data_IF_722818940927
#
_entry.id   IF_722818940927
#
_cell.length_a   1.000
_cell.length_b   1.000
_cell.length_c   1.000
_cell.angle_alpha   90.00
_cell.angle_beta   90.00
_cell.angle_gamma   90.00
#
_symmetry.space_group_name_H-M   'P 1'
#
loop_
_entity.id
_entity.type
_entity.pdbx_description
1 polymer ?
#
# COMPACT_ATOMS: atom_id res chain seq x y z
N UNK A 1 18.22 -36.93 -18.91
CA UNK A 1 17.06 -36.25 -18.91
C UNK A 1 16.51 -36.70 -20.35
N UNK A 2 14.97 -36.84 -19.90
CA UNK A 2 14.44 -37.60 -20.89
C UNK A 2 13.93 -37.21 -21.93
N UNK A 3 13.56 -37.43 -23.37
CA UNK A 3 13.49 -37.01 -24.81
C UNK A 3 12.26 -36.01 -24.49
N UNK A 4 11.43 -36.02 -23.49
CA UNK A 4 10.39 -35.39 -23.14
C UNK A 4 10.37 -33.99 -22.72
N UNK A 5 11.60 -33.91 -21.74
CA UNK A 5 11.94 -32.70 -21.01
C UNK A 5 12.61 -31.35 -21.58
N UNK A 6 13.22 -32.09 -22.47
CA UNK A 6 14.14 -30.73 -23.44
C UNK A 6 13.67 -29.75 -23.83
N UNK A 7 12.09 -29.95 -24.76
CA UNK A 7 10.81 -29.21 -25.10
C UNK A 7 11.05 -28.45 -24.36
N UNK A 8 10.34 -28.66 -22.63
CA UNK A 8 9.66 -28.02 -21.79
C UNK A 8 10.91 -26.71 -21.38
N UNK A 9 11.84 -27.32 -21.11
CA UNK A 9 13.19 -26.56 -20.70
C UNK A 9 13.38 -25.48 -21.54
N UNK A 10 12.89 -25.89 -22.86
CA UNK A 10 13.45 -25.08 -24.09
C UNK A 10 12.19 -23.75 -24.12
N UNK A 11 11.08 -24.39 -23.74
CA UNK A 11 9.34 -23.56 -23.94
C UNK A 11 8.87 -22.97 -22.66
N UNK A 12 9.57 -23.17 -21.63
CA UNK A 12 9.04 -22.77 -20.35
C UNK A 12 10.12 -22.00 -19.52
N UNK A 13 11.65 -22.42 -20.28
CA UNK A 13 12.84 -21.65 -19.13
C UNK A 13 13.34 -20.83 -19.89
N UNK A 14 13.79 -21.10 -21.44
CA UNK A 14 14.79 -20.34 -22.01
C UNK A 14 14.10 -19.34 -22.68
N UNK A 15 12.96 -19.32 -23.72
CA UNK A 15 12.19 -18.71 -24.10
C UNK A 15 11.90 -17.08 -23.50
N UNK A 16 10.83 -17.92 -22.26
CA UNK A 16 10.43 -16.35 -21.14
C UNK A 16 11.58 -16.30 -21.05
N UNK A 17 12.79 -16.56 -20.07
CA UNK A 17 13.59 -15.92 -20.03
C UNK A 17 14.53 -14.64 -20.91
N UNK A 18 14.70 -15.24 -22.33
CA UNK A 18 14.96 -14.14 -23.60
C UNK A 18 14.16 -13.18 -23.59
N UNK A 19 12.41 -13.54 -23.60
CA UNK A 19 11.58 -12.22 -24.13
C UNK A 19 11.20 -11.67 -22.69
N UNK A 20 11.69 -12.14 -21.35
CA UNK A 20 11.38 -11.12 -19.74
C UNK A 20 13.17 -10.04 -19.82
N UNK A 21 14.34 -10.65 -20.26
CA UNK A 21 14.95 -9.81 -20.47
C UNK A 21 14.96 -7.93 -22.06
N UNK A 22 14.22 -9.09 -23.15
CA UNK A 22 13.67 -8.04 -23.80
C UNK A 22 12.80 -6.79 -23.47
N UNK A 23 11.51 -7.06 -22.44
CA UNK A 23 10.58 -6.34 -22.14
C UNK A 23 11.54 -5.22 -21.15
N UNK A 24 12.76 -4.89 -20.81
CA UNK A 24 13.40 -3.91 -19.97
C UNK A 24 13.84 -3.05 -20.88
N UNK A 25 13.97 -3.21 -22.32
CA UNK A 25 14.07 -2.73 -23.27
C UNK A 25 12.62 -1.20 -24.01
N UNK A 26 12.15 -1.52 -23.73
CA UNK A 26 10.86 -1.40 -24.52
C UNK A 26 10.78 0.24 -23.68
N UNK A 27 10.49 0.78 -24.17
CA UNK A 27 10.25 2.46 -23.66
C UNK A 27 8.57 2.77 -24.55
N UNK A 28 7.84 2.57 -23.27
CA UNK A 28 6.32 3.20 -23.73
C UNK A 28 5.95 3.49 -22.68
N UNK A 29 4.60 4.42 -22.47
CA UNK A 29 4.17 5.16 -21.53
C UNK A 29 3.36 4.08 -20.67
N UNK A 30 3.00 3.16 -20.84
CA UNK A 30 2.14 1.98 -20.60
C UNK A 30 3.27 0.96 -19.91
N UNK A 31 3.92 0.83 -18.70
CA UNK A 31 4.42 -0.41 -18.21
C UNK A 31 4.02 -1.38 -18.02
N UNK A 32 2.51 -1.53 -17.79
CA UNK A 32 1.82 -2.90 -17.64
C UNK A 32 1.81 -3.66 -19.51
N UNK A 33 1.40 -2.74 -19.98
CA UNK A 33 1.40 -3.12 -21.90
C UNK A 33 2.73 -3.20 -22.91
N UNK A 34 4.19 -3.03 -21.52
CA UNK A 34 5.44 -2.88 -21.78
C UNK A 34 5.65 -4.21 -21.74
N UNK A 35 4.79 -5.10 -20.71
CA UNK A 35 5.73 -6.79 -20.08
C UNK A 35 4.90 -7.47 -20.65
N UNK A 36 3.67 -7.05 -20.69
CA UNK A 36 2.24 -8.34 -20.60
C UNK A 36 2.60 -8.19 -22.70
N UNK A 37 2.79 -7.18 -23.50
CA UNK A 37 2.39 -7.87 -24.89
C UNK A 37 3.43 -8.64 -25.26
N UNK A 38 4.82 -8.24 -24.96
CA UNK A 38 5.76 -8.98 -25.49
C UNK A 38 5.76 -10.63 -25.18
N UNK A 39 5.08 -11.00 -24.32
CA UNK A 39 5.28 -12.34 -23.07
C UNK A 39 4.16 -12.89 -24.59
N UNK A 40 3.17 -11.87 -24.63
CA UNK A 40 1.80 -12.71 -25.48
C UNK A 40 2.42 -12.98 -26.97
N UNK A 41 2.99 -11.90 -27.45
CA UNK A 41 3.51 -11.94 -28.59
C UNK A 41 4.44 -13.37 -28.60
N UNK A 42 5.42 -13.86 -27.42
CA UNK A 42 6.53 -14.89 -27.89
C UNK A 42 5.59 -15.85 -27.55
N UNK A 43 4.90 -16.06 -26.21
CA UNK A 43 4.32 -17.15 -25.96
C UNK A 43 3.65 -17.98 -27.32
N UNK A 44 2.94 -17.02 -28.05
CA UNK A 44 2.10 -17.18 -29.47
C UNK A 44 3.17 -17.64 -30.27
N UNK A 45 4.27 -17.39 -30.68
CA UNK A 45 5.36 -17.21 -31.43
C UNK A 45 6.25 -19.38 -31.05
N UNK A 46 6.14 -19.22 -29.75
CA UNK A 46 6.61 -20.45 -29.38
C UNK A 46 5.50 -21.29 -29.27
N UNK A 47 4.54 -21.60 -28.87
CA UNK A 47 3.33 -22.02 -29.20
C UNK A 47 2.88 -22.98 -30.77
N UNK A 48 3.56 -21.72 -31.51
CA UNK A 48 3.18 -22.36 -33.25
C UNK A 48 4.94 -23.29 -33.24
N UNK A 49 5.77 -22.92 -33.00
CA UNK A 49 6.57 -23.63 -33.42
C UNK A 49 6.49 -25.11 -32.69
N UNK A 50 5.94 -25.06 -31.40
CA UNK A 50 6.32 -26.20 -30.45
C UNK A 50 4.88 -26.95 -31.37
N UNK A 51 3.14 -26.17 -31.66
CA UNK A 51 3.16 -27.05 -32.69
C UNK A 51 2.90 -28.01 -33.87
N UNK A 52 4.03 -27.12 -34.57
CA UNK A 52 4.56 -28.00 -35.55
C UNK A 52 5.48 -28.98 -35.59
N UNK A 53 6.14 -28.88 -34.37
CA UNK A 53 6.61 -30.36 -34.00
C UNK A 53 5.71 -31.73 -33.65
N UNK A 54 4.79 -30.75 -32.94
CA UNK A 54 3.67 -32.08 -32.29
C UNK A 54 3.10 -32.64 -32.89
N UNK A 55 2.60 -31.96 -34.27
CA UNK A 55 2.02 -32.49 -35.58
C UNK A 55 2.62 -32.89 -36.93
N UNK A 56 3.87 -33.17 -36.28
CA UNK A 56 4.89 -34.19 -37.15
C UNK A 56 5.20 -35.37 -36.46
N UNK A 57 4.99 -35.38 -35.12
CA UNK A 57 5.39 -36.80 -34.57
C UNK A 57 3.86 -38.15 -34.83
N UNK A 58 4.28 -39.09 -35.88
CA UNK A 58 2.86 -39.91 -36.48
C UNK A 58 2.24 -40.40 -34.76
N UNK A 59 3.62 -40.46 -33.52
CA UNK A 59 3.09 -41.37 -32.17
C UNK A 59 2.50 -40.46 -31.37
N UNK A 60 1.63 -39.55 -31.61
CA UNK A 60 1.06 -38.49 -30.57
C UNK A 60 0.25 -37.49 -31.16
N UNK A 61 -0.89 -37.75 -31.92
CA UNK A 61 -1.91 -36.52 -31.76
C UNK A 61 -2.73 -36.72 -30.21
N UNK A 62 -1.76 -36.09 -29.73
CA UNK A 62 -1.94 -36.18 -27.89
C UNK A 62 -1.70 -34.55 -27.81
N UNK A 63 -2.66 -34.09 -27.33
CA UNK A 63 -2.05 -32.37 -26.89
C UNK A 63 -1.24 -32.81 -25.33
N UNK A 64 -0.13 -33.19 -25.33
CA UNK A 64 0.58 -33.73 -23.70
C UNK A 64 0.43 -32.96 -22.97
N UNK A 65 -0.39 -33.68 -22.34
CA UNK A 65 -0.70 -32.72 -20.60
C UNK A 65 0.30 -31.80 -19.99
N UNK A 66 1.44 -32.44 -20.52
CA UNK A 66 2.86 -31.60 -19.71
C UNK A 66 2.25 -30.22 -20.62
N UNK A 67 2.23 -29.66 -21.52
CA UNK A 67 2.10 -28.23 -21.57
C UNK A 67 0.82 -27.67 -20.79
N UNK A 68 0.16 -28.06 -20.56
CA UNK A 68 -0.86 -27.62 -19.34
C UNK A 68 -0.61 -27.12 -18.09
N UNK A 69 0.95 -28.26 -17.73
CA UNK A 69 1.38 -28.23 -15.80
C UNK A 69 2.15 -26.55 -16.21
N UNK A 70 2.61 -25.72 -16.47
CA UNK A 70 3.02 -24.21 -16.33
C UNK A 70 1.73 -23.56 -15.73
N UNK A 71 1.08 -23.54 -16.77
CA UNK A 71 -0.22 -22.49 -16.10
C UNK A 71 -1.39 -22.88 -14.83
N UNK A 72 -1.37 -24.04 -14.42
CA UNK A 72 -1.63 -24.73 -13.64
C UNK A 72 -0.62 -24.86 -12.15
N UNK A 73 0.59 -25.19 -12.53
CA UNK A 73 1.43 -24.60 -11.54
C UNK A 73 1.90 -23.06 -10.70
N UNK A 74 1.82 -22.45 -12.01
CA UNK A 74 1.67 -20.72 -11.83
C UNK A 74 0.40 -20.08 -11.30
N UNK A 75 -0.69 -20.94 -11.23
CA UNK A 75 -1.84 -20.19 -10.41
C UNK A 75 -1.65 -21.13 -8.80
N UNK A 76 -1.11 -22.26 -8.84
CA UNK A 76 -0.89 -23.02 -7.41
C UNK A 76 -0.24 -22.30 -6.79
N UNK A 77 0.91 -21.68 -7.08
CA UNK A 77 2.09 -21.34 -6.41
C UNK A 77 1.77 -19.95 -6.55
N UNK A 78 0.61 -19.13 -7.29
CA UNK A 78 0.48 -17.65 -6.65
C UNK A 78 -0.75 -17.87 -5.92
N UNK A 79 -1.51 -19.13 -5.75
CA UNK A 79 -3.09 -18.69 -4.64
C UNK A 79 -1.85 -19.41 -3.54
N UNK A 80 -0.79 -20.07 -3.18
CA UNK A 80 0.18 -20.10 -2.23
C UNK A 80 0.84 -19.42 -1.33
N UNK A 81 0.89 -18.55 -2.36
CA UNK A 81 1.99 -17.03 -1.97
C UNK A 81 1.03 -16.12 -1.74
N UNK A 82 -0.28 -16.36 -2.23
CA UNK A 82 -1.67 -15.16 -1.30
C UNK A 82 -2.13 -15.70 -0.18
N UNK A 83 -2.06 -17.06 0.18
CA UNK A 83 -2.44 -17.36 1.64
C UNK A 83 -1.23 -16.94 2.72
N UNK A 84 0.36 -17.22 2.03
CA UNK A 84 1.29 -16.88 2.89
C UNK A 84 1.56 -15.43 3.22
N UNK A 85 1.12 -14.52 2.33
CA UNK A 85 1.33 -13.53 2.38
C UNK A 85 -0.12 -12.28 3.00
N UNK A 86 -1.26 -13.12 2.57
CA UNK A 86 -2.44 -12.70 2.93
C UNK A 86 -2.84 -11.51 1.91
N UNK A 87 -2.22 -11.60 0.87
CA UNK A 87 -2.60 -11.11 -0.30
C UNK A 87 -1.53 -9.62 -0.20
N UNK A 88 -0.60 -9.29 0.48
CA UNK A 88 0.00 -8.59 0.58
C UNK A 88 1.17 -8.83 -0.35
N UNK A 89 1.07 -8.27 -1.63
CA UNK A 89 2.36 -8.17 -3.03
C UNK A 89 3.61 -8.23 -2.66
N UNK A 90 3.93 -7.16 -1.48
CA UNK A 90 5.09 -6.64 -0.94
C UNK A 90 5.91 -7.45 -0.11
N UNK A 91 5.32 -8.76 0.19
CA UNK A 91 5.65 -9.01 1.46
C UNK A 91 6.87 -9.92 0.72
N UNK A 92 8.20 -10.61 1.31
CA UNK A 92 9.02 -11.26 1.12
C UNK A 92 9.37 -12.61 0.58
N UNK A 93 8.11 -13.36 0.99
CA UNK A 93 7.56 -14.53 0.48
C UNK A 93 7.64 -14.42 -0.97
N UNK A 94 7.05 -12.90 -1.20
CA UNK A 94 7.01 -13.15 -3.43
C UNK A 94 8.59 -13.27 -3.86
N UNK A 95 9.59 -13.08 -3.11
CA UNK A 95 11.03 -13.67 -3.40
C UNK A 95 10.82 -14.92 -4.20
N UNK A 96 11.05 -15.79 -3.43
CA UNK A 96 10.92 -17.16 -3.23
C UNK A 96 9.37 -17.78 -4.38
N UNK A 97 8.69 -17.12 -4.63
CA UNK A 97 7.96 -17.00 -5.61
C UNK A 97 8.64 -16.63 -6.81
N UNK A 98 9.44 -15.96 -7.25
CA UNK A 98 9.92 -15.92 -8.23
C UNK A 98 11.29 -16.59 -8.47
N UNK A 99 11.95 -16.98 -7.57
CA UNK A 99 13.55 -18.31 -7.64
C UNK A 99 12.49 -19.36 -8.01
N UNK A 100 11.14 -19.65 -7.94
CA UNK A 100 10.34 -20.69 -8.69
C UNK A 100 9.77 -20.38 -10.01
N UNK A 101 10.40 -19.13 -10.41
CA UNK A 101 9.92 -18.88 -11.59
C UNK A 101 10.71 -18.33 -12.13
N UNK A 102 12.44 -18.85 -12.03
CA UNK A 102 13.43 -18.15 -12.58
C UNK A 102 13.58 -17.55 -14.34
N UNK A 103 12.44 -18.19 -14.94
CA UNK A 103 12.45 -17.53 -16.28
C UNK A 103 11.50 -16.23 -16.52
N UNK A 104 10.85 -15.55 -15.21
CA UNK A 104 10.04 -14.40 -15.21
C UNK A 104 11.46 -13.67 -14.00
N UNK A 105 12.35 -13.77 -13.67
CA UNK A 105 13.22 -13.11 -12.51
C UNK A 105 13.68 -11.26 -13.32
N UNK A 106 13.92 -11.09 -14.48
CA UNK A 106 14.14 -9.61 -14.97
C UNK A 106 12.87 -8.86 -14.63
N UNK A 107 11.92 -9.53 -15.24
CA UNK A 107 10.61 -8.89 -14.87
C UNK A 107 9.77 -8.67 -13.38
N UNK A 108 10.08 -9.78 -12.74
CA UNK A 108 9.78 -9.43 -11.43
C UNK A 108 10.81 -8.76 -10.20
N UNK A 109 11.70 -8.67 -10.78
CA UNK A 109 12.99 -7.84 -10.32
C UNK A 109 12.70 -6.37 -10.23
N UNK A 110 12.62 -5.93 -11.95
CA UNK A 110 11.81 -4.54 -11.41
C UNK A 110 10.71 -4.30 -11.07
N UNK A 111 9.58 -5.37 -11.44
CA UNK A 111 8.85 -4.84 -10.78
C UNK A 111 8.47 -5.06 -9.36
N UNK A 112 9.67 -5.35 -8.38
CA UNK A 112 9.56 -5.28 -7.06
C UNK A 112 10.36 -4.31 -6.82
N UNK A 113 11.06 -3.73 -7.20
CA UNK A 113 11.52 -1.84 -7.68
C UNK A 113 10.66 -1.42 -7.62
N UNK A 114 9.89 -0.61 -8.63
CA UNK A 114 8.81 -0.59 -9.25
C UNK A 114 7.34 -1.10 -7.93
N UNK A 115 7.37 -1.59 -7.18
CA UNK A 115 6.26 -2.02 -6.20
C UNK A 115 4.99 -2.59 -7.15
N UNK A 116 5.29 -3.19 -8.31
CA UNK A 116 4.16 -3.28 -9.12
C UNK A 116 4.01 -5.62 -8.82
N UNK A 117 3.47 -5.66 -7.84
CA UNK A 117 3.62 -7.04 -7.86
C UNK A 117 2.15 -7.64 -8.60
N UNK A 118 1.01 -7.21 -9.12
CA UNK A 118 1.04 -7.62 -10.26
C UNK A 118 1.22 -8.33 -11.12
N UNK A 119 2.02 -8.45 -11.66
CA UNK A 119 2.93 -9.18 -12.39
C UNK A 119 3.02 -10.54 -11.70
N UNK A 120 3.66 -10.78 -10.72
CA UNK A 120 3.78 -12.02 -10.32
C UNK A 120 2.90 -13.04 -10.46
N UNK A 121 1.95 -12.57 -10.90
CA UNK A 121 0.88 -13.66 -11.69
C UNK A 121 0.48 -13.15 -13.04
N UNK A 122 0.46 -12.11 -13.77
CA UNK A 122 -0.04 -11.70 -14.66
C UNK A 122 0.69 -11.65 -16.14
N UNK A 123 2.38 -11.89 -15.71
CA UNK A 123 3.76 -12.02 -16.74
C UNK A 123 3.54 -14.00 -17.04
N UNK A 124 3.60 -14.51 -16.26
CA UNK A 124 4.02 -15.63 -16.08
C UNK A 124 2.66 -16.32 -17.08
N UNK A 125 1.54 -15.74 -16.40
CA UNK A 125 0.11 -16.78 -17.31
C UNK A 125 -0.30 -15.88 -18.54
N UNK A 126 0.73 -14.76 -19.30
CA UNK A 126 0.53 -14.13 -19.98
C UNK A 126 1.23 -15.18 -21.29
N UNK A 127 2.19 -15.20 -20.94
CA UNK A 127 3.17 -16.60 -21.86
C UNK A 127 2.10 -16.99 -22.51
N UNK A 128 2.52 -18.42 -20.88
CA UNK A 128 1.58 -19.91 -21.06
C UNK A 128 0.63 -19.96 -21.36
N UNK A 129 -0.33 -18.86 -21.25
CA UNK A 129 -2.28 -18.82 -22.08
C UNK A 129 -1.61 -18.89 -23.17
N UNK A 130 -1.07 -17.91 -23.70
CA UNK A 130 -0.63 -17.64 -25.10
C UNK A 130 0.01 -18.85 -25.91
N UNK A 131 0.68 -19.12 -25.25
CA UNK A 131 1.57 -20.50 -26.02
C UNK A 131 0.24 -22.03 -26.71
N UNK A 132 -0.75 -21.98 -24.92
CA UNK A 132 -1.23 -23.00 -24.54
C UNK A 132 -2.38 -22.65 -26.06
N UNK A 133 -2.88 -21.25 -26.34
CA UNK A 133 -3.88 -20.82 -27.00
C UNK A 133 -3.08 -21.34 -28.57
N UNK A 134 -2.24 -20.96 -28.65
CA UNK A 134 -1.58 -20.74 -30.26
C UNK A 134 -1.76 -22.56 -30.52
N UNK A 135 -1.32 -23.07 -29.55
CA UNK A 135 -1.19 -24.70 -29.77
C UNK A 135 -3.03 -24.90 -30.41
N UNK A 136 -3.71 -24.73 -29.30
CA UNK A 136 -5.31 -25.42 -29.44
C UNK A 136 -5.45 -24.74 -30.79
N UNK A 137 -5.13 -23.11 -31.27
CA UNK A 137 -5.60 -23.16 -32.66
C UNK A 137 -4.80 -23.46 -33.90
N UNK A 138 -3.54 -23.97 -33.41
CA UNK A 138 -2.87 -24.95 -34.76
C UNK A 138 -3.61 -25.96 -35.01
N UNK A 139 -3.85 -27.26 -33.74
CA UNK A 139 -4.88 -27.68 -34.24
C UNK A 139 -6.29 -27.77 -34.57
N UNK A 140 -6.93 -26.86 -34.37
CA UNK A 140 -8.29 -26.47 -35.18
C UNK A 140 -7.96 -26.17 -36.67
N UNK A 141 -6.81 -25.34 -36.98
CA UNK A 141 -6.86 -24.62 -38.38
C UNK A 141 -6.33 -25.74 -39.14
N UNK A 142 -5.62 -27.15 -38.65
CA UNK A 142 -4.99 -28.22 -39.65
C UNK A 142 -6.20 -29.15 -39.67
N UNK A 143 -7.98 -29.27 -38.52
CA UNK A 143 -8.13 -30.04 -38.61
C UNK A 143 -8.10 -31.13 -37.94
N UNK A 144 -7.02 -31.25 -37.37
CA UNK A 144 -6.30 -32.42 -36.47
C UNK A 144 -7.43 -32.09 -34.90
N UNK A 145 -7.78 -33.24 -34.35
CA UNK A 145 -8.53 -33.69 -33.10
C UNK A 145 -7.50 -34.16 -32.40
N UNK A 146 -7.51 -33.66 -31.30
CA UNK A 146 -5.76 -33.65 -30.28
C UNK A 146 -7.18 -34.06 -29.18
N UNK A 147 -6.54 -35.61 -29.21
CA UNK A 147 -6.95 -36.68 -28.20
C UNK A 147 -6.41 -36.30 -27.24
N UNK A 148 -7.98 -36.10 -26.15
CA UNK A 148 -7.10 -35.46 -24.63
C UNK A 148 -8.05 -36.43 -24.01
N UNK A 149 -6.49 -36.61 -22.81
CA UNK A 149 -6.99 -37.71 -21.32
C UNK A 149 -8.11 -36.74 -21.22
N UNK A 150 -9.16 -36.90 -21.13
CA UNK A 150 -10.33 -36.08 -20.36
C UNK A 150 -10.15 -35.82 -19.16
N UNK A 151 -10.01 -36.94 -18.37
CA UNK A 151 -9.85 -36.92 -17.20
C UNK A 151 -8.87 -35.80 -16.39
N UNK A 152 -7.68 -36.24 -17.01
CA UNK A 152 -6.19 -35.64 -16.98
C UNK A 152 -6.82 -34.07 -16.63
N UNK A 153 -7.39 -33.79 -18.06
CA UNK A 153 -7.43 -32.40 -18.70
C UNK A 153 -8.40 -31.81 -17.25
N UNK A 154 -9.86 -32.54 -17.12
CA UNK A 154 -10.20 -31.97 -16.06
C UNK A 154 -9.93 -31.60 -14.43
N UNK A 155 -9.24 -32.53 -14.41
CA UNK A 155 -8.26 -32.34 -13.01
C UNK A 155 -7.58 -31.23 -12.82
N UNK A 156 -6.86 -31.02 -14.31
CA UNK A 156 -5.29 -29.27 -13.69
C UNK A 156 -6.69 -28.21 -13.99
N UNK A 157 -8.02 -28.67 -15.24
CA UNK A 157 -9.02 -27.20 -14.94
C UNK A 157 -9.54 -26.94 -13.46
N UNK A 158 -9.86 -28.16 -12.68
CA UNK A 158 -10.32 -28.18 -11.46
C UNK A 158 -9.70 -27.66 -10.44
N UNK A 159 -8.50 -27.93 -10.63
CA UNK A 159 -7.13 -27.25 -9.82
C UNK A 159 -6.94 -25.74 -9.79
N UNK A 160 -6.68 -25.58 -11.36
CA UNK A 160 -6.70 -24.20 -11.91
C UNK A 160 -7.64 -23.10 -11.31
N UNK A 161 -8.72 -23.59 -11.56
CA UNK A 161 -10.10 -22.96 -10.99
C UNK A 161 -9.81 -22.73 -9.50
N UNK A 162 -9.70 -23.44 -8.77
CA UNK A 162 -9.41 -23.70 -7.30
C UNK A 162 -8.43 -22.87 -6.43
N UNK A 163 -7.29 -22.69 -7.21
CA UNK A 163 -6.46 -22.19 -6.97
C UNK A 163 -6.27 -20.45 -7.55
N UNK A 164 -6.66 -20.13 -8.83
CA UNK A 164 -7.40 -19.07 -8.75
C UNK A 164 -8.58 -18.81 -8.27
N UNK A 165 -9.48 -19.28 -7.92
CA UNK A 165 -10.49 -18.88 -6.94
C UNK A 165 -9.93 -19.03 -5.36
N UNK A 166 -9.18 -19.63 -5.14
CA UNK A 166 -8.03 -18.98 -3.86
C UNK A 166 -8.02 -17.66 -3.87
N UNK A 167 -6.56 -17.68 -4.77
CA UNK A 167 -6.42 -16.26 -4.61
C UNK A 167 -7.14 -15.09 -4.93
N UNK A 168 -7.99 -15.07 -5.68
CA UNK A 168 -9.04 -14.38 -6.14
C UNK A 168 -9.95 -14.17 -4.63
N UNK A 169 -9.98 -14.75 -3.80
CA UNK A 169 -10.92 -14.75 -2.44
C UNK A 169 -10.17 -13.94 -1.29
N UNK A 170 -8.45 -14.34 -1.35
CA UNK A 170 -7.71 -13.97 -0.47
C UNK A 170 -7.58 -11.95 -0.99
N UNK A 171 -7.51 -11.81 -2.19
CA UNK A 171 -7.22 -10.63 -2.90
C UNK A 171 -8.97 -9.87 -2.71
N UNK A 172 -10.16 -10.51 -2.64
CA UNK A 172 -11.03 -10.05 -2.45
C UNK A 172 -11.43 -9.63 -0.94
N UNK A 173 -10.85 -10.10 -0.35
CA UNK A 173 -10.89 -10.83 1.48
C UNK A 173 -10.23 -9.40 1.96
N UNK A 174 -9.06 -8.90 0.90
CA UNK A 174 -8.10 -8.56 1.15
C UNK A 174 -8.42 -6.79 0.65
N UNK A 175 -9.64 -6.36 -0.26
CA UNK A 175 -9.89 -5.76 -0.69
C UNK A 175 -11.46 -5.00 0.01
N UNK A 176 -11.58 -5.48 1.08
CA UNK A 176 -12.63 -5.00 1.79
C UNK A 176 -12.09 -4.60 3.27
N UNK A 177 -10.78 -4.73 3.27
CA UNK A 177 -9.90 -4.26 4.35
C UNK A 177 -9.08 -3.43 4.53
N UNK A 178 -8.29 -3.57 2.94
CA UNK A 178 -7.10 -2.84 3.27
C UNK A 178 -7.62 -1.90 0.86
N UNK A 179 -7.48 -0.87 0.85
CA UNK A 179 -8.04 -0.37 -0.14
C UNK A 179 -6.21 -0.69 -0.94
N UNK A 180 -6.66 -0.61 -2.42
CA UNK A 180 -5.04 -0.50 -3.02
C UNK A 180 -4.31 0.50 -2.95
N UNK A 181 -3.13 0.60 -2.42
CA UNK A 181 -2.34 1.58 -2.02
C UNK A 181 -1.39 2.65 -3.56
N UNK A 182 -1.59 1.62 -4.23
CA UNK A 182 -1.16 1.96 -5.57
C UNK A 182 -1.99 2.78 -6.65
N UNK A 183 -1.67 4.01 -7.28
CA UNK A 183 -2.26 4.61 -7.89
C UNK A 183 -2.16 6.18 -7.58
N UNK A 184 -1.39 6.58 -6.32
CA UNK A 184 -1.06 8.05 -5.70
C UNK A 184 -0.26 8.83 -7.30
N UNK A 185 -0.08 9.43 -7.33
CA UNK A 185 1.09 11.02 -8.27
C UNK A 185 2.20 10.39 -7.48
N UNK A 186 2.63 10.24 -6.09
CA UNK A 186 3.82 10.76 -5.61
C UNK A 186 4.18 9.29 -4.73
N UNK A 187 4.98 9.19 -3.91
CA UNK A 187 5.66 8.14 -3.27
C UNK A 187 5.98 7.07 -3.76
N UNK A 188 5.95 6.24 -4.92
CA UNK A 188 5.66 5.68 -5.50
C UNK A 188 4.76 4.70 -5.46
N UNK A 189 3.78 5.56 -6.06
CA UNK A 189 2.48 5.25 -5.93
C UNK A 189 1.28 5.60 -4.58
N UNK A 190 2.26 5.46 -3.62
CA UNK A 190 1.67 5.06 -2.20
C UNK A 190 0.99 6.63 -1.31
N UNK A 191 1.62 7.66 -1.75
CA UNK A 191 1.56 8.77 -1.47
C UNK A 191 0.58 10.44 -2.04
N UNK A 192 -0.73 10.42 -1.69
CA UNK A 192 -1.32 11.40 -2.18
C UNK A 192 -0.65 12.85 -2.17
N UNK A 193 0.21 13.10 -1.63
CA UNK A 193 1.31 14.54 -1.41
C UNK A 193 2.34 14.54 -1.80
N UNK A 194 2.94 14.99 -2.73
CA UNK A 194 4.35 15.60 -2.69
C UNK A 194 5.24 15.42 -1.77
N UNK A 195 5.87 14.10 -1.22
CA UNK A 195 6.64 14.24 -0.23
C UNK A 195 8.25 14.53 -0.08
N UNK A 196 8.73 14.63 -1.78
CA UNK A 196 10.25 14.80 -2.21
C UNK A 196 10.49 15.95 -0.97
N UNK A 197 9.70 17.17 -0.83
CA UNK A 197 10.64 18.54 0.15
C UNK A 197 10.69 17.42 1.36
N UNK A 198 10.33 16.58 2.41
CA UNK A 198 10.48 16.09 3.31
C UNK A 198 12.03 14.87 2.93
N UNK A 199 12.36 14.42 1.76
CA UNK A 199 12.88 13.68 1.87
C UNK A 199 14.22 13.74 2.51
N UNK A 200 15.14 12.61 3.08
CA UNK A 200 16.55 12.71 3.53
C UNK A 200 17.88 13.03 2.77
N UNK A 201 17.25 12.44 1.78
CA UNK A 201 18.03 12.71 0.58
C UNK A 201 18.25 13.92 -0.33
N UNK A 202 17.15 14.40 -0.57
CA UNK A 202 16.99 15.87 -0.84
C UNK A 202 17.58 16.93 -0.54
N UNK A 203 18.83 17.61 -0.88
CA UNK A 203 18.86 18.37 -0.62
C UNK A 203 18.98 19.80 -0.46
N UNK A 204 17.53 20.22 -0.67
CA UNK A 204 16.58 21.16 -1.05
C UNK A 204 15.36 21.09 0.24
N UNK A 205 15.31 20.00 1.51
CA UNK A 205 14.28 19.83 1.86
C UNK A 205 14.19 20.60 3.13
N UNK A 206 12.77 20.66 3.46
CA UNK A 206 12.22 21.33 4.22
C UNK A 206 12.31 21.20 5.90
N UNK A 207 13.09 20.14 6.20
CA UNK A 207 13.20 19.32 7.64
C UNK A 207 13.59 20.69 8.53
N UNK A 208 13.21 20.36 9.40
CA UNK A 208 13.14 21.32 10.58
C UNK A 208 15.05 21.01 11.31
N UNK A 209 15.88 21.87 11.54
CA UNK A 209 16.90 21.56 12.02
C UNK A 209 16.93 21.88 13.93
N UNK A 210 17.82 21.37 14.52
CA UNK A 210 17.86 21.87 16.02
C UNK A 210 18.88 22.67 15.75
N UNK A 211 19.10 23.99 17.01
CA UNK A 211 19.47 24.56 17.17
C UNK A 211 21.30 24.55 17.60
N UNK A 212 21.26 23.64 18.08
CA UNK A 212 22.71 22.56 18.81
C UNK A 212 22.83 21.72 17.84
N UNK A 213 23.84 20.54 17.83
CA UNK A 213 24.18 19.64 17.35
C UNK A 213 23.12 18.49 18.38
N UNK A 214 22.78 17.23 17.90
CA UNK A 214 22.56 16.37 18.18
C UNK A 214 23.33 15.99 19.58
N UNK A 215 21.81 15.54 20.39
CA UNK A 215 22.99 15.10 21.74
C UNK A 215 23.18 13.42 21.41
N UNK A 216 22.14 12.66 20.70
CA UNK A 216 22.22 11.32 19.90
C UNK A 216 22.50 11.09 18.55
N UNK A 217 23.70 9.94 18.37
CA UNK A 217 23.57 10.19 16.54
C UNK A 217 23.72 8.27 16.81
N UNK A 218 23.34 7.87 15.41
CA UNK A 218 23.98 7.05 14.83
C UNK A 218 24.96 6.99 13.73
N UNK A 219 26.18 6.36 13.78
CA UNK A 219 27.22 6.58 13.06
C UNK A 219 26.83 5.29 11.31
N UNK A 220 26.61 3.74 11.79
CA UNK A 220 27.12 2.67 11.19
C UNK A 220 25.34 3.10 10.43
N UNK A 221 25.62 2.62 9.34
CA UNK A 221 24.40 2.48 8.64
C UNK A 221 23.29 1.28 8.92
N UNK A 222 24.25 -0.04 9.46
CA UNK A 222 23.73 -1.12 9.46
C UNK A 222 23.04 -1.00 11.15
N UNK A 223 23.20 -0.03 12.23
CA UNK A 223 22.81 0.52 13.37
C UNK A 223 21.68 1.32 12.91
N UNK A 224 21.07 1.59 11.87
CA UNK A 224 20.32 2.46 11.79
C UNK A 224 18.92 1.82 12.13
N UNK A 225 17.92 2.45 12.55
CA UNK A 225 16.95 2.13 12.66
C UNK A 225 15.96 2.29 11.24
N UNK A 226 14.94 1.46 10.90
CA UNK A 226 14.59 1.14 9.52
C UNK A 226 13.13 2.13 9.99
N UNK A 227 12.81 2.62 9.35
CA UNK A 227 11.84 3.74 9.57
C UNK A 227 10.67 3.73 8.39
N UNK A 228 9.25 3.66 8.60
CA UNK A 228 7.94 3.68 8.06
C UNK A 228 7.05 4.29 8.30
N UNK A 229 5.88 4.72 7.63
CA UNK A 229 4.52 5.23 8.64
C UNK A 229 3.23 5.61 7.74
N UNK A 230 2.86 6.42 8.94
CA UNK A 230 1.69 7.47 7.65
C UNK A 230 2.30 8.66 7.37
N UNK A 231 1.54 9.01 6.41
CA UNK A 231 1.85 10.27 5.86
C UNK A 231 1.92 11.51 6.21
N UNK A 232 1.38 11.43 7.49
CA UNK A 232 1.62 12.48 8.15
C UNK A 232 2.49 12.89 9.00
N UNK A 233 3.09 11.43 9.46
CA UNK A 233 4.10 11.17 9.90
C UNK A 233 5.74 11.60 9.25
N UNK A 234 5.56 11.33 8.22
CA UNK A 234 6.67 11.48 7.48
C UNK A 234 7.36 12.14 7.31
N UNK A 235 7.08 13.95 7.93
CA UNK A 235 7.78 14.38 8.16
C UNK A 235 8.87 14.68 9.76
N UNK A 236 8.34 14.30 10.44
CA UNK A 236 8.63 13.52 11.82
C UNK A 236 9.59 12.69 11.73
N UNK A 237 9.57 11.49 11.33
CA UNK A 237 10.59 10.39 11.42
C UNK A 237 11.88 10.68 10.04
N UNK A 238 11.26 11.51 9.49
CA UNK A 238 12.46 11.96 7.73
C UNK A 238 13.68 13.14 8.76
N UNK A 239 12.89 14.33 10.09
CA UNK A 239 13.54 14.89 9.89
C UNK A 239 14.49 14.43 11.90
N UNK A 240 13.98 13.12 12.55
CA UNK A 240 14.54 12.58 13.40
C UNK A 240 15.64 11.99 13.02
N UNK A 241 15.76 10.77 11.29
CA UNK A 241 16.52 10.50 11.11
C UNK A 241 17.47 11.46 10.22
N UNK A 242 17.34 12.63 9.77
CA UNK A 242 18.56 13.51 9.16
C UNK A 242 19.09 14.25 10.41
N UNK A 243 18.44 13.96 11.82
CA UNK A 243 19.17 14.62 12.79
C UNK A 243 19.65 14.05 13.49
N UNK A 244 19.93 12.32 13.57
CA UNK A 244 20.16 11.79 14.24
C UNK A 244 21.52 10.38 13.42
N UNK A 245 20.98 10.32 12.17
CA UNK A 245 21.49 9.34 11.11
C UNK A 245 23.11 10.13 10.48
N UNK A 246 24.11 9.78 10.88
CA UNK A 246 24.96 10.44 10.06
C UNK A 246 25.50 10.07 8.90
N UNK A 247 25.75 10.97 8.04
CA UNK A 247 25.67 10.74 6.08
C UNK A 247 24.43 10.23 5.99
N UNK A 248 23.12 10.03 6.20
CA UNK A 248 22.16 9.71 5.85
C UNK A 248 21.97 9.59 4.51
N UNK A 249 21.81 10.74 3.95
CA UNK A 249 22.06 11.34 2.29
C UNK A 249 23.00 10.59 1.17
N UNK A 250 24.22 9.78 2.11
CA UNK A 250 25.06 9.16 1.46
C UNK A 250 24.89 7.61 1.57
N UNK A 251 24.04 7.15 2.66
CA UNK A 251 24.51 5.46 3.32
C UNK A 251 23.94 4.85 1.77
N UNK A 252 24.33 3.71 1.63
CA UNK A 252 23.54 3.05 0.99
C UNK A 252 22.22 2.40 0.99
N UNK A 253 21.54 2.46 0.31
CA UNK A 253 19.17 1.83 0.39
C UNK A 253 19.07 2.72 1.36
N UNK A 254 19.42 4.27 1.31
CA UNK A 254 18.33 5.28 2.01
C UNK A 254 16.96 4.83 1.80
N UNK A 255 16.60 4.57 0.68
CA UNK A 255 14.83 4.58 0.75
C UNK A 255 14.65 3.08 1.29
N UNK A 256 15.44 2.28 1.85
CA UNK A 256 14.84 0.79 2.84
C UNK A 256 15.34 1.60 4.03
N UNK A 257 16.17 2.77 4.07
CA UNK A 257 16.55 3.02 5.88
C UNK A 257 15.12 4.25 6.19
N UNK A 258 14.84 5.01 5.08
CA UNK A 258 13.98 6.16 5.54
C UNK A 258 12.50 5.45 4.66
N UNK A 259 11.67 5.09 4.39
CA UNK A 259 10.62 4.80 3.65
C UNK A 259 9.69 5.35 3.90
N UNK A 260 8.68 5.74 2.80
CA UNK A 260 7.39 5.67 2.90
C UNK A 260 6.72 4.37 2.37
N UNK A 261 5.84 3.98 2.83
CA UNK A 261 4.21 3.00 2.55
C UNK A 261 2.79 3.28 3.06
N UNK A 262 2.67 4.45 3.43
CA UNK A 262 1.46 4.23 3.93
C UNK A 262 1.33 4.16 5.30
N UNK A 263 -0.11 4.18 6.34
CA UNK A 263 -0.45 3.47 7.57
C UNK A 263 -0.87 2.03 7.41
N UNK A 264 -0.97 1.64 6.18
CA UNK A 264 -1.26 0.16 6.41
C UNK A 264 -0.33 -0.72 6.35
N UNK A 265 0.34 -0.63 5.20
CA UNK A 265 1.54 -1.64 4.68
C UNK A 265 2.98 -1.13 5.73
N UNK A 266 2.85 0.31 6.00
CA UNK A 266 4.16 0.70 6.86
C UNK A 266 4.01 -0.41 8.34
N UNK A 267 2.43 -0.48 8.64
CA UNK A 267 2.16 -1.67 9.49
C UNK A 267 2.38 -3.09 9.60
N UNK A 268 2.01 -3.24 8.42
CA UNK A 268 1.94 -4.89 7.87
C UNK A 268 3.89 -5.09 8.02
N UNK A 269 4.54 -4.08 7.41
CA UNK A 269 5.98 -4.38 7.07
C UNK A 269 6.58 -4.28 8.89
N UNK A 270 6.41 -3.53 9.73
CA UNK A 270 6.42 -3.80 11.02
C UNK A 270 6.64 -4.95 11.97
N UNK A 271 5.07 -5.78 11.05
CA UNK A 271 4.76 -7.03 11.37
C UNK A 271 5.90 -7.69 10.92
N UNK A 272 6.22 -8.23 9.91
CA UNK A 272 6.92 -8.98 8.83
C UNK A 272 8.52 -8.10 9.92
N UNK A 273 8.97 -7.11 10.01
CA UNK A 273 10.46 -6.95 10.52
C UNK A 273 10.70 -6.40 9.50
N UNK A 274 10.55 -5.78 8.53
CA UNK A 274 11.16 -5.20 7.06
C UNK A 274 11.68 -4.17 7.83
N UNK A 275 10.49 -3.00 8.78
CA UNK A 275 10.53 -1.73 9.67
C UNK A 275 11.11 -2.24 10.86
N UNK A 276 11.43 -1.10 11.67
CA UNK A 276 12.07 -1.43 13.13
C UNK A 276 10.95 -0.68 13.89
N UNK A 277 10.82 0.69 12.99
CA UNK A 277 9.44 1.67 13.79
C UNK A 277 8.52 1.90 13.04
N UNK A 278 7.39 2.17 13.36
CA UNK A 278 6.57 2.86 12.43
C UNK A 278 6.50 3.68 13.14
N UNK A 279 5.78 4.76 12.68
CA UNK A 279 5.07 5.92 13.21
C UNK A 279 4.28 6.54 12.49
N UNK A 280 2.90 7.17 13.60
CA UNK A 280 1.68 7.19 13.35
C UNK A 280 0.85 7.03 14.33
N UNK A 281 -0.56 7.55 14.41
CA UNK A 281 -2.03 7.48 15.15
C UNK A 281 -1.56 5.41 15.86
N UNK A 282 -2.67 5.21 17.02
CA UNK A 282 -2.83 4.28 17.35
C UNK A 282 -3.04 3.30 15.83
N UNK A 283 -2.75 1.77 16.34
CA UNK A 283 -3.30 0.99 15.52
C UNK A 283 -4.91 0.40 15.21
N UNK A 284 -5.45 0.52 14.04
CA UNK A 284 -6.89 0.14 14.26
C UNK A 284 -6.91 -1.57 14.72
N UNK A 285 -8.46 -1.39 15.41
CA UNK A 285 -8.77 -3.16 15.66
C UNK A 285 -8.30 -4.18 14.94
N UNK A 286 -8.34 -4.16 13.84
CA UNK A 286 -8.28 -4.96 12.46
C UNK A 286 -6.22 -5.09 12.62
N UNK A 287 -5.76 -4.43 12.53
CA UNK A 287 -4.28 -4.18 12.92
C UNK A 287 -3.78 -4.83 14.11
N UNK A 288 -4.15 -4.14 15.41
CA UNK A 288 -4.32 -5.21 16.54
C UNK A 288 -4.24 -6.63 16.70
N UNK A 289 -5.36 -6.66 16.04
CA UNK A 289 -5.70 -8.13 15.93
C UNK A 289 -4.80 -9.21 14.94
N UNK A 290 -4.69 -8.47 13.91
CA UNK A 290 -3.66 -9.34 13.33
C UNK A 290 -1.90 -8.99 13.76
N UNK A 291 -1.23 -7.96 14.77
CA UNK A 291 -0.61 -8.06 15.50
C UNK A 291 -0.81 -9.55 16.40
N UNK A 292 -1.70 -9.39 17.08
CA UNK A 292 -2.12 -10.04 18.16
C UNK A 292 -2.15 -12.10 17.47
N UNK A 293 -2.78 -12.15 16.05
CA UNK A 293 -2.61 -13.45 15.37
C UNK A 293 -1.45 -13.22 14.96
N UNK A 294 -0.22 -12.94 14.77
CA UNK A 294 0.97 -13.24 14.61
C UNK A 294 2.07 -13.23 15.55
N UNK A 295 1.57 -13.41 17.40
CA UNK A 295 1.92 -13.73 18.27
C UNK A 295 2.87 -12.35 18.19
N UNK A 296 3.15 -11.24 17.97
CA UNK A 296 4.18 -9.80 17.68
C UNK A 296 3.26 -9.21 18.80
N UNK A 297 4.14 -8.31 19.84
CA UNK A 297 3.39 -7.74 21.17
C UNK A 297 3.94 -6.43 20.61
N UNK A 298 3.58 -5.27 20.49
CA UNK A 298 3.81 -3.57 20.30
C UNK A 298 4.10 -2.94 20.93
N UNK A 299 4.96 -2.08 21.18
CA UNK A 299 5.97 -1.15 22.16
C UNK A 299 5.07 0.12 21.65
N UNK A 300 4.15 0.97 22.24
CA UNK A 300 3.62 1.96 21.49
C UNK A 300 4.37 3.21 22.60
N UNK A 301 5.46 3.60 22.05
CA UNK A 301 6.15 5.28 22.67
C UNK A 301 5.28 6.34 21.91
N UNK A 302 4.39 7.12 22.66
CA UNK A 302 4.34 8.62 22.53
C UNK A 302 5.37 9.77 22.44
N UNK A 303 5.41 10.35 21.18
CA UNK A 303 6.55 10.84 20.83
C UNK A 303 5.63 12.55 20.44
N UNK A 304 4.03 12.54 20.58
CA UNK A 304 3.67 13.82 20.13
C UNK A 304 2.35 14.01 20.33
N UNK A 305 1.62 14.81 20.46
CA UNK A 305 -0.05 14.91 19.95
C UNK A 305 -0.42 15.79 18.93
N UNK A 306 -1.53 15.41 18.76
CA UNK A 306 -2.10 16.26 17.30
C UNK A 306 -3.24 16.03 17.77
N UNK A 307 -3.82 16.71 16.55
CA UNK A 307 -6.31 16.93 16.92
C UNK A 307 -6.12 15.89 15.96
N UNK A 308 -7.49 15.46 15.68
CA UNK A 308 -8.13 14.62 14.74
C UNK A 308 -9.17 15.97 14.41
N UNK A 309 -9.29 16.27 13.33
CA UNK A 309 -10.00 17.62 12.85
C UNK A 309 -11.02 17.27 11.98
N UNK A 310 -11.93 18.10 11.70
CA UNK A 310 -13.48 18.03 10.72
C UNK A 310 -13.34 19.20 10.23
N UNK A 311 -13.78 19.49 8.75
CA UNK A 311 -13.16 20.60 7.82
C UNK A 311 -14.49 20.59 7.04
N UNK A 312 -15.20 21.44 6.36
CA UNK A 312 -16.21 21.96 5.69
C UNK A 312 -15.40 22.83 4.34
N UNK A 313 -16.41 23.16 3.63
CA UNK A 313 -16.01 24.05 2.35
C UNK A 313 -16.22 25.64 3.19
N UNK A 314 -14.81 26.79 2.96
CA UNK A 314 -15.13 28.43 3.54
C UNK A 314 -16.36 28.58 3.28
N UNK A 315 -17.28 28.56 2.36
CA UNK A 315 -18.72 29.53 2.55
C UNK A 315 -19.48 28.43 2.96
N UNK A 316 -19.50 26.95 4.03
CA UNK A 316 -20.42 26.53 4.40
C UNK A 316 -20.58 27.15 6.00
N UNK A 317 -22.11 27.81 6.30
CA UNK A 317 -22.44 28.62 7.56
C UNK A 317 -21.75 28.11 9.10
N UNK A 318 -21.69 26.71 8.62
CA UNK A 318 -21.24 25.94 10.57
C UNK A 318 -19.91 26.20 10.85
N UNK A 319 -20.34 26.43 12.27
CA UNK A 319 -18.61 26.63 12.70
C UNK A 319 -18.14 25.95 13.77
N UNK A 320 -19.13 25.47 13.99
CA UNK A 320 -19.03 23.78 15.38
C UNK A 320 -19.99 23.17 15.41
N UNK A 321 -19.43 22.27 15.54
CA UNK A 321 -20.57 20.86 15.97
C UNK A 321 -20.01 20.48 17.23
N UNK A 322 -21.48 19.64 17.56
CA UNK A 322 -20.95 19.09 18.95
C UNK A 322 -20.34 17.36 18.41
N UNK A 323 -19.92 16.41 19.60
CA UNK A 323 -19.76 15.23 18.99
C UNK A 323 -20.92 14.36 18.41
N UNK A 324 -22.40 14.55 18.91
CA UNK A 324 -23.73 13.89 18.76
C UNK A 324 -23.58 14.30 17.64
N UNK A 325 -23.42 15.22 17.41
CA UNK A 325 -24.29 16.14 15.40
C UNK A 325 -23.21 15.18 14.53
N UNK A 326 -21.40 15.45 15.04
CA UNK A 326 -20.55 14.24 14.14
C UNK A 326 -21.29 12.94 13.80
N UNK A 327 -21.42 12.25 15.00
CA UNK A 327 -21.90 10.87 15.16
C UNK A 327 -23.17 10.87 14.49
N UNK A 328 -24.55 11.57 14.47
CA UNK A 328 -25.78 11.71 13.64
C UNK A 328 -25.23 12.21 11.97
N UNK A 329 -24.24 12.88 11.94
CA UNK A 329 -23.60 12.61 10.36
C UNK A 329 -23.25 11.49 9.56
N UNK A 330 -22.49 11.04 10.36
CA UNK A 330 -21.76 10.27 10.21
C UNK A 330 -22.59 8.32 10.33
N UNK A 331 -23.20 8.54 10.98
CA UNK A 331 -24.64 7.43 10.92
C UNK A 331 -25.40 8.00 9.78
N UNK A 332 -25.54 8.59 9.47
CA UNK A 332 -26.51 9.74 8.37
C UNK A 332 -28.17 9.77 8.85
N UNK A 333 -27.93 9.72 9.83
CA UNK A 333 -28.59 10.45 10.82
C UNK A 333 -29.50 11.92 10.04
N UNK A 334 -28.33 12.50 10.47
CA UNK A 334 -28.37 14.29 10.22
C UNK A 334 -28.29 14.07 8.60
N UNK A 335 -29.12 14.69 7.89
CA UNK A 335 -28.76 14.57 6.06
C UNK A 335 -28.71 15.85 5.27
N UNK A 336 -29.37 17.02 6.22
CA UNK A 336 -28.95 18.86 5.57
C UNK A 336 -28.96 19.28 6.53
N UNK A 337 -27.62 20.35 6.24
CA UNK A 337 -27.03 21.63 7.00
C UNK A 337 -28.35 22.46 7.61
N UNK A 338 -29.13 22.60 6.96
CA UNK A 338 -30.32 23.07 7.79
C UNK A 338 -30.72 23.07 9.13
N UNK A 339 -30.33 21.66 9.32
CA UNK A 339 -30.36 20.84 11.15
C UNK A 339 -29.58 20.98 11.71
N UNK A 340 -28.81 21.68 11.30
CA UNK A 340 -27.32 22.40 11.99
C UNK A 340 -27.38 23.42 11.96
N UNK A 341 -28.20 24.44 11.61
CA UNK A 341 -28.39 25.98 11.28
C UNK A 341 -27.52 26.44 9.65
N UNK A 342 -27.04 25.59 9.21
CA UNK A 342 -26.51 25.65 7.76
C UNK A 342 -27.88 26.35 6.39
N UNK A 343 -26.89 25.96 5.40
CA UNK A 343 -27.76 26.47 4.08
C UNK A 343 -28.79 24.62 4.12
N UNK A 344 -29.73 24.61 3.08
CA UNK A 344 -31.01 23.96 2.95
C UNK A 344 -29.97 23.11 1.55
N UNK A 345 -28.82 22.33 2.25
CA UNK A 345 -28.00 21.90 1.50
C UNK A 345 -28.23 20.10 2.21
N UNK A 346 -27.82 18.95 1.00
CA UNK A 346 -27.43 17.63 1.27
C UNK A 346 -25.92 17.69 2.03
N UNK A 347 -25.75 17.36 3.01
CA UNK A 347 -24.33 16.26 3.73
C UNK A 347 -23.85 15.67 2.72
N UNK A 348 -22.78 15.51 2.60
CA UNK A 348 -22.20 14.77 1.85
C UNK A 348 -20.47 14.60 3.18
N UNK A 349 -20.92 13.40 3.42
CA UNK A 349 -19.96 12.99 4.46
C UNK A 349 -18.74 12.17 3.82
N UNK A 350 -17.37 12.83 3.55
CA UNK A 350 -16.30 11.75 2.84
C UNK A 350 -15.96 10.61 3.91
N UNK A 351 -15.57 9.42 3.70
CA UNK A 351 -14.84 8.99 4.42
C UNK A 351 -13.85 8.31 4.09
N UNK A 352 -12.63 7.29 4.98
CA UNK A 352 -11.66 6.78 4.18
C UNK A 352 -11.18 5.34 4.34
N UNK A 353 -10.35 4.89 3.72
CA UNK A 353 -10.27 3.32 4.15
C UNK A 353 -10.10 3.27 4.86
N UNK A 354 -10.81 1.49 5.35
CA UNK A 354 -10.96 0.58 6.76
C UNK A 354 -9.25 0.80 6.89
N UNK A 355 -9.09 0.99 7.96
CA UNK A 355 -7.33 0.74 8.77
C UNK A 355 -6.28 1.92 8.35
N UNK A 356 -6.85 3.02 7.62
CA UNK A 356 -6.20 4.23 7.64
C UNK A 356 -6.49 4.82 8.92
N UNK A 357 -5.29 5.74 9.24
CA UNK A 357 -5.14 6.28 10.68
C UNK A 357 -6.41 6.83 10.75
N UNK A 358 -6.69 7.78 9.97
CA UNK A 358 -8.09 8.86 10.00
C UNK A 358 -9.56 8.08 10.45
N UNK A 359 -9.65 6.77 9.77
CA UNK A 359 -10.56 6.32 9.91
C UNK A 359 -10.50 5.88 10.80
N UNK A 360 -9.68 4.93 10.98
CA UNK A 360 -9.87 4.46 12.88
C UNK A 360 -10.21 5.29 14.05
N UNK A 361 -9.62 6.61 13.56
CA UNK A 361 -10.08 7.92 14.59
C UNK A 361 -11.47 8.49 14.10
N UNK A 362 -11.89 8.25 13.21
CA UNK A 362 -13.47 8.19 12.94
C UNK A 362 -14.33 7.23 13.82
N UNK A 363 -14.05 5.65 12.95
CA UNK A 363 -14.52 4.97 14.61
C UNK A 363 -14.43 4.96 15.81
N UNK A 364 -13.62 5.28 15.66
CA UNK A 364 -13.34 5.27 17.70
C UNK A 364 -14.02 6.18 18.28
N UNK A 365 -14.65 7.62 17.15
CA UNK A 365 -15.43 8.86 17.93
C UNK A 365 -16.69 8.08 17.41
N UNK A 366 -17.29 7.12 16.68
CA UNK A 366 -18.03 6.44 16.53
C UNK A 366 -19.07 5.49 17.45
N UNK A 367 -18.28 5.05 18.32
CA UNK A 367 -17.99 4.15 18.90
C UNK A 367 -18.57 3.21 18.64
N UNK A 368 -19.66 2.12 19.15
CA UNK A 368 -21.19 1.48 18.69
C UNK A 368 -21.84 1.68 17.51
N UNK A 369 -21.83 3.07 17.34
CA UNK A 369 -22.80 3.50 16.36
C UNK A 369 -22.23 3.15 15.08
N UNK A 370 -23.52 2.76 14.17
CA UNK A 370 -23.02 2.29 12.93
C UNK A 370 -22.71 3.53 11.65
N UNK A 371 -21.41 3.41 11.19
CA UNK A 371 -20.89 4.37 10.05
C UNK A 371 -22.27 4.28 9.01
N UNK A 372 -22.20 5.00 8.14
CA UNK A 372 -23.22 4.81 6.72
C UNK A 372 -22.37 4.63 5.71
N UNK A 373 -22.37 3.91 5.06
CA UNK A 373 -21.81 2.89 3.87
C UNK A 373 -21.93 4.31 2.98
N UNK A 374 -20.88 4.96 2.61
CA UNK A 374 -20.11 5.69 1.90
C UNK A 374 -20.83 5.34 0.36
N UNK A 375 -21.46 6.59 -0.58
CA UNK A 375 -20.93 6.07 -1.94
C UNK A 375 -19.66 5.97 -2.54
N UNK A 376 -19.55 4.89 -3.44
CA UNK A 376 -18.12 4.94 -3.84
C UNK A 376 -17.37 6.02 -4.12
N UNK A 377 -17.55 7.15 -4.44
CA UNK A 377 -17.06 8.41 -5.10
C UNK A 377 -16.76 9.05 -3.63
N UNK A 378 -17.08 9.03 -2.29
CA UNK A 378 -17.07 9.57 -1.34
C UNK A 378 -16.23 8.76 -0.20
N UNK A 379 -14.96 7.90 -1.00
CA UNK A 379 -13.95 7.37 -0.44
C UNK A 379 -12.82 7.52 -0.92
N UNK A 380 -12.31 8.75 -0.77
CA UNK A 380 -10.84 9.12 -1.14
C UNK A 380 -9.25 8.18 -0.31
N UNK A 381 -8.85 7.65 -1.77
CA UNK A 381 -7.56 6.63 -0.88
C UNK A 381 -6.65 7.39 -0.44
N UNK A 382 -6.53 8.38 -0.32
CA UNK A 382 -5.37 9.38 0.27
C UNK A 382 -5.97 10.50 1.36
N UNK A 383 -5.10 10.81 2.34
CA UNK A 383 -5.60 12.06 2.99
C UNK A 383 -5.95 13.35 1.78
N UNK A 384 -4.87 13.47 1.23
CA UNK A 384 -4.65 14.84 0.16
C UNK A 384 -5.66 14.79 -0.51
N UNK A 385 -6.54 13.29 -1.12
CA UNK A 385 -7.63 12.94 -1.93
C UNK A 385 -9.28 13.80 -1.24
N UNK A 386 -9.12 13.62 0.12
CA UNK A 386 -10.64 14.38 1.22
C UNK A 386 -10.36 15.50 1.12
N UNK A 387 -9.29 16.30 1.79
CA UNK A 387 -8.65 17.93 1.27
C UNK A 387 -8.71 18.32 -0.13
N UNK A 388 -8.88 17.55 -1.23
CA UNK A 388 -8.94 18.05 -2.30
C UNK A 388 -10.53 18.04 -2.83
N UNK A 389 -11.06 16.91 -2.91
CA UNK A 389 -12.87 17.04 -2.72
C UNK A 389 -13.12 17.61 -2.00
N UNK A 390 -13.03 18.13 -0.72
CA UNK A 390 -13.86 19.24 0.04
C UNK A 390 -13.14 20.62 -0.50
N UNK A 391 -12.00 20.99 -0.98
CA UNK A 391 -11.22 22.04 -1.00
C UNK A 391 -11.16 22.27 -2.72
N UNK A 392 -11.55 21.74 -3.86
CA UNK A 392 -11.42 22.27 -4.88
C UNK A 392 -12.55 21.33 -5.79
N UNK A 393 -13.01 22.15 -6.67
CA UNK A 393 -13.57 21.86 -7.83
C UNK A 393 -14.67 21.19 -8.26
N UNK A 394 -15.53 20.34 -7.22
CA UNK A 394 -16.54 19.26 -7.38
C UNK A 394 -17.93 20.23 -6.90
N UNK A 395 -17.69 21.30 -6.52
CA UNK A 395 -18.82 21.76 -5.74
C UNK A 395 -19.83 21.48 -5.23
N UNK A 396 -19.38 20.86 -4.03
CA UNK A 396 -20.10 20.53 -2.52
C UNK A 396 -19.76 21.32 -1.53
N UNK A 397 -19.92 22.70 -1.65
CA UNK A 397 -19.74 23.19 -0.64
C UNK A 397 -20.75 22.95 0.79
N UNK A 398 -21.51 22.00 0.69
CA UNK A 398 -22.33 20.81 1.80
C UNK A 398 -21.19 19.82 2.16
N UNK A 399 -19.98 19.58 1.62
CA UNK A 399 -19.38 18.53 2.39
C UNK A 399 -19.11 18.69 3.34
N UNK A 400 -18.56 17.72 4.48
CA UNK A 400 -17.51 17.64 5.12
C UNK A 400 -16.69 16.18 5.28
N UNK A 401 -15.25 16.95 5.76
CA UNK A 401 -14.21 15.91 5.47
C UNK A 401 -13.40 15.57 7.01
N UNK A 402 -12.07 15.09 7.31
CA UNK A 402 -11.49 14.99 8.58
C UNK A 402 -10.35 14.35 8.15
N UNK A 403 -9.27 15.13 8.80
CA UNK A 403 -8.20 14.66 8.73
C UNK A 403 -7.27 14.87 10.31
N UNK A 404 -5.92 14.79 10.17
CA UNK A 404 -5.14 15.23 11.00
C UNK A 404 -4.68 16.45 10.85
N UNK A 405 -4.93 17.61 12.06
CA UNK A 405 -4.47 18.37 12.05
C UNK A 405 -3.26 19.13 11.68
N UNK A 406 -2.07 18.40 11.48
CA UNK A 406 -0.67 19.08 10.72
C UNK A 406 -0.98 18.72 9.01
N UNK A 407 -1.68 17.40 8.69
CA UNK A 407 -1.63 16.85 7.70
C UNK A 407 -2.21 18.00 6.54
N UNK A 408 -3.50 18.94 8.04
CA UNK A 408 -4.82 19.88 7.05
C UNK A 408 -3.83 20.78 6.66
N UNK A 409 -3.06 21.47 8.03
CA UNK A 409 -2.92 23.10 8.11
C UNK A 409 -1.38 22.81 7.95
N UNK A 410 -0.74 21.84 7.57
CA UNK A 410 1.15 22.00 7.84
C UNK A 410 1.81 21.44 6.47
N UNK A 411 1.50 20.17 5.91
CA UNK A 411 1.85 19.97 4.75
C UNK A 411 1.43 20.34 3.84
N UNK A 412 -0.31 20.28 3.47
CA UNK A 412 -1.42 21.10 2.71
C UNK A 412 -1.75 22.31 3.62
N UNK A 413 -1.27 23.32 3.29
CA UNK A 413 -1.88 24.55 3.87
C UNK A 413 -2.69 24.77 2.67
N UNK A 414 -4.05 24.65 2.32
CA UNK A 414 -4.59 25.21 1.58
C UNK A 414 -5.56 25.80 2.42
N UNK A 415 -6.04 27.27 1.98
CA UNK A 415 -6.89 28.25 1.81
C UNK A 415 -7.80 27.96 2.01
N UNK A 416 -8.47 26.60 1.54
CA UNK A 416 -9.78 26.38 0.98
C UNK A 416 -9.95 25.28 1.58
N UNK A 417 -10.08 25.03 2.79
CA UNK A 417 -11.27 24.40 4.07
C UNK A 417 -11.20 25.31 5.26
N UNK A 418 -12.20 25.39 6.23
CA UNK A 418 -12.45 25.89 7.11
C UNK A 418 -12.80 24.50 8.02
N UNK A 419 -11.71 24.90 9.07
CA UNK A 419 -11.77 23.94 10.47
C UNK A 419 -12.75 23.76 11.34
N UNK A 420 -13.79 23.31 11.46
CA UNK A 420 -14.94 22.89 12.47
C UNK A 420 -14.15 22.98 13.74
N UNK A 421 -15.02 24.05 15.14
CA UNK A 421 -14.85 23.99 16.46
C UNK A 421 -15.26 22.72 17.04
N UNK A 422 -15.16 22.22 17.62
CA UNK A 422 -15.64 20.85 18.55
C UNK A 422 -16.45 21.73 19.77
N UNK A 423 -17.75 21.10 20.14
CA UNK A 423 -18.38 21.92 21.06
C UNK A 423 -17.81 23.42 21.63
N UNK A 424 -17.91 24.01 20.74
CA UNK A 424 -17.02 25.65 20.59
C UNK A 424 -15.68 25.84 20.92
N UNK A 425 -14.48 24.77 20.84
CA UNK A 425 -13.58 24.83 20.99
C UNK A 425 -12.58 24.46 19.65
N UNK A 426 -12.13 25.36 19.49
CA UNK A 426 -10.95 25.50 18.35
C UNK A 426 -9.93 24.63 18.25
N UNK A 427 -9.59 24.05 17.39
CA UNK A 427 -8.23 23.10 17.30
C UNK A 427 -7.39 23.71 17.08
N UNK A 428 -7.34 24.60 17.50
CA UNK A 428 -5.68 25.56 17.98
C UNK A 428 -4.47 24.62 18.45
N UNK A 429 -3.22 24.86 18.80
CA UNK A 429 -2.10 24.51 19.34
C UNK A 429 -2.35 24.41 21.01
N UNK A 430 -2.68 25.35 21.48
CA UNK A 430 -2.85 25.63 22.96
C UNK A 430 -4.13 25.17 23.29
N UNK A 431 -5.43 24.97 22.73
CA UNK A 431 -6.83 23.95 23.17
C UNK A 431 -5.68 22.59 23.09
N UNK A 432 -5.27 22.16 21.97
CA UNK A 432 -4.78 20.66 21.94
C UNK A 432 -3.78 20.39 22.91
N UNK A 433 -2.74 21.38 23.34
CA UNK A 433 -2.18 21.24 24.15
C UNK A 433 -2.35 21.07 25.65
N UNK A 434 -3.87 21.99 25.97
CA UNK A 434 -4.16 22.18 27.26
C UNK A 434 -5.68 20.68 27.49
N UNK A 435 -5.60 19.94 26.64
CA UNK A 435 -7.00 19.18 26.35
C UNK A 435 -7.88 19.24 26.09
N UNK A 436 -8.25 20.97 26.32
CA UNK A 436 -9.36 21.67 25.74
C UNK A 436 -9.96 20.97 24.73
N UNK A 437 -9.28 20.71 23.62
CA UNK A 437 -9.97 20.07 22.32
C UNK A 437 -9.94 18.59 22.70
N UNK A 438 -11.55 17.87 22.36
CA UNK A 438 -11.87 16.44 22.63
C UNK A 438 -11.26 15.52 21.63
N UNK A 439 -10.65 16.19 20.76
CA UNK A 439 -10.51 14.96 19.17
C UNK A 439 -9.01 14.90 19.21
N UNK A 440 -8.17 14.66 20.74
CA UNK A 440 -6.41 14.26 20.38
C UNK A 440 -6.62 12.83 20.20
N UNK A 441 -4.73 12.79 19.32
CA UNK A 441 -4.50 11.63 19.28
C UNK A 441 -3.11 11.43 19.59
N UNK A 442 -2.57 10.77 20.17
CA UNK A 442 -0.90 10.47 19.97
C UNK A 442 -0.21 10.52 18.73
N UNK A 443 0.89 11.01 18.75
CA UNK A 443 1.41 10.15 17.33
C UNK A 443 2.56 9.75 18.11
N UNK A 444 2.89 8.10 17.90
CA UNK A 444 3.39 6.92 18.29
C UNK A 444 4.53 6.60 17.33
N UNK A 445 5.92 6.22 18.22
CA UNK A 445 6.90 5.75 17.65
C UNK A 445 6.33 3.97 18.09
N UNK A 446 6.16 3.35 17.26
CA UNK A 446 5.82 1.93 17.65
C UNK A 446 6.72 1.04 17.21
N UNK A 447 7.12 0.22 18.09
CA UNK A 447 8.35 -1.04 17.75
C UNK A 447 7.74 -2.41 17.94
N UNK A 448 8.47 -3.38 17.88
CA UNK A 448 7.88 -4.77 18.44
C UNK A 448 8.93 -5.24 19.44
N UNK A 449 8.50 -5.61 20.65
CA UNK A 449 9.25 -6.08 21.47
C UNK A 449 10.23 -6.62 21.27
N UNK A 450 10.30 -7.87 20.69
CA UNK A 450 11.41 -8.70 20.53
C UNK A 450 12.19 -8.05 19.60
N UNK A 451 12.50 -7.06 19.21
CA UNK A 451 13.16 -6.23 18.05
C UNK A 451 14.47 -6.01 19.18
N UNK A 452 15.56 -6.80 18.68
CA UNK A 452 16.92 -6.89 18.81
C UNK A 452 18.03 -5.53 19.03
N UNK A 453 17.85 -4.61 18.08
CA UNK A 453 18.51 -3.45 17.44
C UNK A 453 18.66 -2.46 18.68
N UNK A 454 19.74 -2.33 19.55
CA UNK A 454 20.56 -1.69 20.68
C UNK A 454 20.02 -0.12 20.14
N UNK A 455 20.00 0.19 19.15
CA UNK A 455 20.18 1.86 19.08
C UNK A 455 18.41 2.24 18.92
N UNK A 456 17.52 0.86 19.50
CA UNK A 456 15.85 1.65 19.27
C UNK A 456 15.54 2.18 20.32
N UNK A 457 15.92 1.77 21.55
CA UNK A 457 16.06 2.34 23.38
C UNK A 457 16.40 3.59 23.43
N UNK A 458 17.67 3.97 23.12
CA UNK A 458 18.39 5.64 22.96
C UNK A 458 17.82 6.19 21.87
N UNK A 459 17.28 5.76 20.95
CA UNK A 459 16.54 6.33 19.92
C UNK A 459 14.98 7.21 20.52
N UNK A 460 14.20 6.27 20.71
CA UNK A 460 13.18 6.59 21.55
C UNK A 460 13.04 7.13 22.78
N UNK A 461 14.36 7.23 23.63
CA UNK A 461 14.07 8.33 24.68
C UNK A 461 14.72 9.52 23.92
N UNK A 462 15.82 9.69 22.93
CA UNK A 462 16.04 11.21 22.28
C UNK A 462 15.13 11.28 21.47
N UNK A 463 14.02 11.04 20.93
CA UNK A 463 12.55 11.56 20.87
C UNK A 463 11.78 12.03 21.57
N UNK A 464 12.03 11.54 22.95
CA UNK A 464 11.27 11.89 23.98
C UNK A 464 11.71 13.32 24.76
N UNK A 465 12.80 12.99 24.68
CA UNK A 465 13.73 14.38 24.97
C UNK A 465 14.12 15.26 24.72
N UNK A 466 14.24 16.66 25.09
CA UNK A 466 14.18 18.34 24.55
C UNK A 466 14.56 18.23 22.83
N UNK A 467 15.40 17.72 22.22
CA UNK A 467 15.77 18.18 20.89
C UNK A 467 15.00 17.03 20.04
N UNK A 468 13.99 16.00 20.26
CA UNK A 468 12.96 15.43 19.67
C UNK A 468 11.73 16.15 19.69
N UNK A 469 11.61 16.74 21.21
CA UNK A 469 10.42 17.43 21.01
C UNK A 469 10.46 18.79 20.50
N UNK A 470 11.38 19.39 20.39
CA UNK A 470 11.65 20.49 19.64
C UNK A 470 11.38 20.62 17.78
N UNK A 471 11.81 19.23 17.60
CA UNK A 471 11.90 18.98 16.37
C UNK A 471 10.37 18.98 15.85
N UNK A 472 9.03 18.04 16.64
CA UNK A 472 7.84 17.75 16.91
C UNK A 472 7.26 19.09 16.69
N UNK A 473 7.52 20.12 17.76
CA UNK A 473 7.25 21.67 17.64
C UNK A 473 7.14 22.13 16.57
N UNK A 474 8.72 21.83 15.53
CA UNK A 474 9.32 23.01 14.58
C UNK A 474 8.33 22.42 13.34
N UNK A 475 7.85 21.07 13.38
CA UNK A 475 6.93 20.74 12.09
C UNK A 475 5.48 20.67 12.39
N UNK A 476 5.01 21.54 13.71
CA UNK A 476 3.47 21.55 13.75
C UNK A 476 2.82 20.48 14.92
N UNK A 477 3.28 19.27 15.42
CA UNK A 477 2.69 18.49 16.20
C UNK A 477 3.07 19.40 17.02
N UNK A 478 2.27 18.80 18.55
CA UNK A 478 2.05 19.33 19.48
C UNK A 478 3.09 18.69 20.44
N UNK A 479 4.24 19.13 21.38
CA UNK A 479 4.67 18.48 21.88
C UNK A 479 4.07 17.53 23.43
N UNK A 480 4.83 16.82 23.97
CA UNK A 480 4.35 15.91 25.20
C UNK A 480 4.17 16.55 26.84
#
# INVERSE_FOLDING_TARGET
MGKSMLPMFMYFGVVPLVISFMTLFITTNNFLINIILPLIIGGCIAGGIASKRLLKTEDDSRLSFIFLLPVVYTAVLWAIFMLISGGFLGADSWLVYGILHIPMAPIFFITMLMGEGRLFLWAPLAYELAFVFTIFVSFNIKKDRPTFYKKQVMTLLAVFILAMGTGVAVQWQRSKTVLPSYGFEYGGGYSSTDLTPYEVTNPANILPKLEAPSTFTIKNSSEMPRLDGAEAAYPVYSAFAKTVYENISKADNVMEIVSFTNTIYAYERLLSGEVDIYFGAEPSKEQQEMAKRQGKELVMTPIGKEAFVFFVNPDNKVDSLDVSEIQRIYSGEIKNWSELGGQNERIIAFQRPKNSGSQTLLEKIMGDIPIMEPLKEDVPEGMGGIIEQVADYRNYDNSIGFSFRFFATGMRDHSNIKLLAITGVEPTPVNIASGKYPFTANLYAITLKNNTKTTIEPFLEWMKGPQGQEIIEKIGYIKN
#
